data_IF_627361026911
#
_entry.id   IF_627361026911
#
_cell.length_a   1.000
_cell.length_b   1.000
_cell.length_c   1.000
_cell.angle_alpha   90.00
_cell.angle_beta   90.00
_cell.angle_gamma   90.00
#
_symmetry.space_group_name_H-M   'P 1'
#
loop_
_entity.id
_entity.type
_entity.pdbx_description
1 polymer ?
#
# COMPACT_ATOMS: atom_id res chain seq x y z
N UNK A 1 22.38 25.51 -7.35
CA UNK A 1 22.00 24.84 -6.40
C UNK A 1 21.48 25.75 -4.72
N UNK A 2 22.20 27.10 -5.00
CA UNK A 2 21.51 27.97 -3.81
C UNK A 2 20.33 28.47 -4.52
N UNK A 3 20.01 28.78 -5.14
CA UNK A 3 18.42 29.36 -5.82
C UNK A 3 17.63 28.27 -5.69
N UNK A 4 17.85 26.79 -5.31
CA UNK A 4 16.53 25.74 -5.23
C UNK A 4 16.60 25.92 -3.84
N UNK A 5 17.42 25.69 -2.88
CA UNK A 5 17.87 25.70 -1.10
C UNK A 5 16.76 26.87 -0.89
N UNK A 6 16.64 27.95 -1.56
CA UNK A 6 16.13 29.36 -1.13
C UNK A 6 14.80 29.15 -1.77
N UNK A 7 14.24 28.74 -2.83
CA UNK A 7 12.96 28.65 -3.04
C UNK A 7 11.94 27.26 -1.99
N UNK A 8 13.34 26.33 -1.83
CA UNK A 8 12.37 25.54 -0.93
C UNK A 8 12.50 25.74 0.13
N UNK A 9 13.06 26.86 1.60
CA UNK A 9 13.04 27.39 2.63
C UNK A 9 11.92 28.40 2.19
N UNK A 10 11.77 29.20 1.33
CA UNK A 10 10.59 30.67 1.88
C UNK A 10 9.35 29.05 1.57
N UNK A 11 9.15 28.26 0.49
CA UNK A 11 8.44 27.46 0.37
C UNK A 11 7.65 26.84 1.93
N UNK A 12 8.58 25.89 2.66
CA UNK A 12 8.35 25.77 3.88
C UNK A 12 7.94 26.66 4.81
N UNK A 13 8.08 28.00 4.77
CA UNK A 13 7.98 29.04 5.66
C UNK A 13 6.71 28.94 5.13
N UNK A 14 6.06 29.39 4.03
CA UNK A 14 5.34 29.50 3.44
C UNK A 14 4.09 28.53 3.82
N UNK A 15 4.23 27.29 3.54
CA UNK A 15 3.21 26.56 3.61
C UNK A 15 3.11 26.15 5.59
N UNK A 16 4.10 26.59 6.71
CA UNK A 16 4.61 26.13 8.10
C UNK A 16 3.53 27.65 8.52
N UNK A 17 3.53 28.75 7.76
CA UNK A 17 2.67 29.46 8.33
C UNK A 17 1.11 29.50 8.26
N UNK A 18 0.78 28.52 7.76
CA UNK A 18 -0.73 28.09 7.42
C UNK A 18 -1.48 27.45 9.09
N UNK A 19 -2.73 28.26 9.20
CA UNK A 19 -3.54 27.62 10.64
C UNK A 19 -3.38 26.82 11.27
N UNK A 20 -3.26 25.63 10.36
CA UNK A 20 -2.71 24.47 10.56
C UNK A 20 -2.26 24.51 11.49
N UNK A 21 -0.63 24.55 10.80
CA UNK A 21 0.34 24.40 11.92
C UNK A 21 0.34 25.36 13.07
N UNK A 22 -0.38 25.69 13.80
CA UNK A 22 -0.38 26.82 14.49
C UNK A 22 -0.58 25.99 15.94
N UNK A 23 -1.43 24.56 16.21
CA UNK A 23 -1.32 23.87 16.90
C UNK A 23 -0.27 23.50 17.84
N UNK A 24 -0.38 23.21 19.52
CA UNK A 24 0.72 23.38 20.09
C UNK A 24 0.83 21.39 19.68
N UNK A 25 2.22 20.93 19.75
CA UNK A 25 2.89 20.43 19.53
C UNK A 25 2.22 18.87 19.98
N UNK A 26 2.20 18.98 21.07
CA UNK A 26 1.48 18.02 22.18
C UNK A 26 0.16 17.75 21.49
N UNK A 27 -0.36 18.22 21.34
CA UNK A 27 -1.99 17.79 20.38
C UNK A 27 -1.90 16.97 19.50
N UNK A 28 -0.88 17.55 18.61
CA UNK A 28 -0.51 17.18 17.01
C UNK A 28 0.24 15.95 17.17
N UNK A 29 1.11 15.26 18.24
CA UNK A 29 1.82 14.24 18.78
C UNK A 29 0.84 13.35 19.53
N UNK A 30 -0.03 13.79 20.43
CA UNK A 30 -1.61 13.15 20.74
C UNK A 30 -2.16 12.33 19.89
N UNK A 31 -2.81 13.45 18.66
CA UNK A 31 -3.43 12.99 17.78
C UNK A 31 -3.03 11.88 16.58
N UNK A 32 -1.50 11.89 16.58
CA UNK A 32 -0.89 11.07 16.02
C UNK A 32 -0.94 9.23 16.65
N UNK A 33 -0.86 9.62 17.98
CA UNK A 33 -0.95 8.58 18.99
C UNK A 33 -1.98 7.94 18.65
N UNK A 34 -3.10 8.52 18.90
CA UNK A 34 -4.46 8.45 18.80
C UNK A 34 -4.93 7.65 17.90
N UNK A 35 -4.80 8.17 16.41
CA UNK A 35 -4.76 7.60 15.25
C UNK A 35 -4.52 6.21 15.05
N UNK A 36 -2.86 5.88 15.50
CA UNK A 36 -2.45 4.83 15.38
C UNK A 36 -2.71 3.76 16.41
N UNK A 37 -3.29 3.87 17.58
CA UNK A 37 -4.21 3.24 18.73
C UNK A 37 -5.30 2.85 18.03
N UNK A 38 -5.98 4.10 17.53
CA UNK A 38 -7.65 3.49 17.10
C UNK A 38 -7.27 2.74 15.48
N UNK A 39 -6.27 2.78 14.67
CA UNK A 39 -6.00 1.82 13.81
C UNK A 39 -5.57 0.80 13.90
N UNK A 40 -5.02 0.31 14.96
CA UNK A 40 -4.62 -1.16 15.02
C UNK A 40 -5.64 -1.87 16.10
N UNK A 41 -5.93 -1.13 17.16
CA UNK A 41 -7.19 -1.46 18.61
C UNK A 41 -8.61 -1.96 17.85
N UNK A 42 -8.81 -1.77 17.01
CA UNK A 42 -10.28 -2.86 16.53
C UNK A 42 -9.56 -4.63 15.86
N UNK A 43 -8.26 -4.32 15.15
CA UNK A 43 -7.77 -5.73 14.89
C UNK A 43 -7.86 -7.00 15.87
N UNK A 44 -7.01 -5.96 17.02
CA UNK A 44 -6.20 -6.83 17.81
C UNK A 44 -7.54 -7.19 18.91
N UNK A 45 -8.49 -6.51 19.37
CA UNK A 45 -9.58 -6.51 20.06
C UNK A 45 -10.84 -7.30 19.10
N UNK A 46 -11.09 -7.71 18.05
CA UNK A 46 -12.19 -7.99 17.76
C UNK A 46 -11.31 -9.76 16.62
N UNK A 47 -10.30 -9.79 16.87
CA UNK A 47 -9.38 -11.09 16.35
C UNK A 47 -8.55 -11.45 16.65
N UNK A 48 -7.75 -10.85 17.91
CA UNK A 48 -6.51 -11.19 18.28
C UNK A 48 -5.38 -11.57 17.34
N UNK A 49 -5.43 -10.65 15.89
CA UNK A 49 -4.69 -10.76 14.71
C UNK A 49 -4.48 -9.73 14.60
N UNK A 50 -2.91 -8.97 13.64
CA UNK A 50 -3.04 -7.58 13.20
C UNK A 50 -3.93 -7.56 12.05
N UNK A 51 -3.92 -6.40 11.99
CA UNK A 51 -5.04 -6.11 10.45
C UNK A 51 -4.54 -6.36 9.25
N UNK A 52 -5.22 -6.92 8.45
CA UNK A 52 -4.39 -6.96 7.45
C UNK A 52 -3.54 -6.32 6.24
N UNK A 53 -2.80 -6.71 5.82
CA UNK A 53 -1.94 -5.82 5.53
C UNK A 53 -1.87 -5.19 4.36
N UNK A 54 -2.82 -4.67 3.88
CA UNK A 54 -3.62 -3.30 2.90
C UNK A 54 -4.11 -2.49 4.18
N UNK A 55 -4.43 -2.92 5.18
CA UNK A 55 -4.91 -1.90 6.42
C UNK A 55 -3.49 -1.47 7.01
N UNK A 56 -2.37 -2.04 7.37
CA UNK A 56 -1.50 -1.69 8.25
C UNK A 56 -1.00 -0.54 7.17
N UNK A 57 -0.91 -0.93 6.26
CA UNK A 57 -0.17 0.15 4.72
C UNK A 57 -1.25 1.98 4.80
N UNK A 58 -2.30 1.86 4.44
CA UNK A 58 -3.18 3.19 5.29
C UNK A 58 -2.98 3.47 6.49
N UNK A 59 -2.94 2.97 7.69
CA UNK A 59 -2.54 3.42 9.14
C UNK A 59 -1.48 3.73 8.82
N UNK A 60 -0.16 3.28 8.05
CA UNK A 60 0.55 4.05 8.16
C UNK A 60 1.27 5.21 6.97
N UNK A 61 0.22 5.27 6.21
CA UNK A 61 0.08 6.23 5.10
C UNK A 61 -0.53 7.81 5.98
N UNK A 62 -1.05 7.48 7.04
CA UNK A 62 -1.90 8.52 7.20
C UNK A 62 -0.82 9.18 8.97
N UNK A 63 -0.60 7.92 9.29
CA UNK A 63 0.77 8.45 10.14
C UNK A 63 1.98 9.13 9.79
N UNK A 64 2.41 8.99 8.45
CA UNK A 64 2.96 10.05 8.39
C UNK A 64 2.38 11.50 7.73
N UNK A 65 1.89 11.62 7.64
CA UNK A 65 0.81 12.50 6.66
C UNK A 65 0.60 13.67 8.51
N UNK A 66 0.40 12.67 9.61
CA UNK A 66 0.28 13.57 10.58
C UNK A 66 1.74 13.62 11.73
N UNK A 67 2.53 12.99 11.44
CA UNK A 67 4.15 12.99 11.57
C UNK A 67 4.75 14.42 10.94
N UNK A 68 4.34 14.28 9.49
CA UNK A 68 4.89 15.55 8.59
C UNK A 68 3.80 17.13 9.38
N UNK A 69 2.87 17.04 9.91
CA UNK A 69 2.03 17.89 10.52
C UNK A 69 2.54 18.02 11.60
N UNK A 70 3.08 17.30 12.65
CA UNK A 70 3.69 17.18 14.25
C UNK A 70 4.88 18.09 13.65
N UNK A 71 5.57 17.64 12.83
CA UNK A 71 7.08 18.29 12.18
C UNK A 71 7.10 19.93 12.37
N UNK A 72 6.08 20.30 11.41
CA UNK A 72 5.31 21.32 11.01
C UNK A 72 5.09 22.21 11.72
N UNK A 73 4.11 21.94 13.02
CA UNK A 73 4.15 22.35 14.59
C UNK A 73 5.05 22.70 15.56
N UNK A 74 6.02 21.90 15.66
CA UNK A 74 7.43 21.82 16.26
C UNK A 74 8.02 22.88 16.19
N UNK A 75 8.29 22.64 14.22
CA UNK A 75 9.39 24.35 13.83
C UNK A 75 8.67 25.74 14.13
N UNK A 76 7.25 25.60 14.11
CA UNK A 76 6.18 26.94 14.31
C UNK A 76 6.59 27.23 15.78
N UNK A 77 6.59 26.21 16.58
CA UNK A 77 6.39 26.46 17.76
C UNK A 77 7.83 26.98 18.80
N UNK A 78 8.75 26.18 18.23
CA UNK A 78 9.76 27.00 18.59
C UNK A 78 10.69 28.47 17.63
N UNK A 79 10.20 28.32 16.67
CA UNK A 79 10.51 29.72 15.77
C UNK A 79 9.35 30.86 17.05
N UNK A 80 8.23 30.65 17.11
CA UNK A 80 7.58 31.57 18.19
C UNK A 80 8.67 31.89 19.22
N UNK A 81 8.80 30.74 19.78
CA UNK A 81 9.63 30.84 20.78
C UNK A 81 11.05 31.60 21.04
N UNK A 82 11.40 31.91 19.85
CA UNK A 82 12.62 33.01 19.37
C UNK A 82 14.06 32.01 18.84
N UNK A 83 13.57 30.37 19.20
CA UNK A 83 14.82 29.94 18.85
C UNK A 83 15.09 29.79 17.70
N UNK A 84 16.04 30.09 17.07
CA UNK A 84 16.71 30.10 15.60
C UNK A 84 16.70 28.98 15.13
N UNK A 85 15.96 27.64 14.84
CA UNK A 85 16.20 27.27 14.08
C UNK A 85 17.07 27.20 12.80
N UNK A 86 18.59 27.10 12.62
CA UNK A 86 19.00 27.91 11.53
C UNK A 86 19.55 26.73 10.83
N UNK A 87 18.39 26.15 10.39
CA UNK A 87 18.63 24.62 9.15
C UNK A 87 19.91 25.06 8.02
N UNK A 88 20.53 24.50 8.44
CA UNK A 88 22.10 24.56 7.36
C UNK A 88 21.31 23.67 6.36
N UNK A 89 21.76 24.81 4.77
CA UNK A 89 21.40 24.42 3.41
C UNK A 89 22.30 22.72 3.67
N UNK A 90 23.43 22.56 4.00
CA UNK A 90 23.82 21.32 3.93
C UNK A 90 22.49 20.07 4.27
N UNK A 91 22.20 20.57 5.73
CA UNK A 91 21.19 19.37 6.26
C UNK A 91 20.04 18.82 5.63
N UNK A 92 19.24 20.24 4.47
CA UNK A 92 18.23 20.01 3.94
C UNK A 92 18.48 18.99 2.77
N UNK A 93 19.72 19.19 2.05
CA UNK A 93 20.28 18.60 0.63
C UNK A 93 20.66 17.53 0.98
N UNK A 94 21.11 16.89 1.99
CA UNK A 94 21.36 15.77 2.32
C UNK A 94 20.52 14.88 2.95
N UNK A 95 19.68 15.19 3.41
CA UNK A 95 18.57 14.67 3.82
C UNK A 95 17.57 14.31 2.55
N UNK A 96 17.34 14.86 1.44
CA UNK A 96 16.52 14.79 0.22
C UNK A 96 17.36 13.97 -0.48
N UNK A 97 18.96 13.83 -0.27
CA UNK A 97 19.45 12.73 -1.23
C UNK A 97 19.36 11.58 -0.32
N UNK A 98 19.69 11.43 0.87
CA UNK A 98 19.13 10.10 1.53
C UNK A 98 17.70 9.89 1.29
N UNK A 99 16.46 10.21 1.67
CA UNK A 99 15.24 10.04 0.98
C UNK A 99 15.32 9.67 -0.15
N UNK A 100 16.30 10.04 -1.02
CA UNK A 100 15.51 10.00 -2.76
C UNK A 100 16.64 8.48 -2.64
N UNK A 101 17.72 8.60 -2.31
CA UNK A 101 18.51 7.40 -2.45
C UNK A 101 17.72 6.06 -1.96
N UNK A 102 17.08 6.42 -0.72
CA UNK A 102 16.53 5.08 0.01
C UNK A 102 15.08 4.60 -1.13
N UNK A 103 14.47 6.20 -1.50
CA UNK A 103 13.50 5.52 -2.78
C UNK A 103 14.49 4.56 -3.91
N UNK A 104 15.37 4.88 -4.12
CA UNK A 104 15.88 4.11 -5.63
C UNK A 104 16.54 3.29 -4.77
N UNK A 105 17.07 2.46 -3.94
CA UNK A 105 18.24 1.41 -3.76
C UNK A 105 17.51 0.30 -3.36
N UNK A 106 15.67 0.45 -3.22
CA UNK A 106 15.27 -0.84 -2.44
C UNK A 106 14.42 -1.10 -4.30
N UNK A 107 13.69 -2.55 -4.39
CA UNK A 107 13.25 -2.60 -5.32
C UNK A 107 11.28 -2.20 -5.14
N UNK A 108 11.52 -1.29 -6.03
CA UNK A 108 10.26 -0.24 -5.43
C UNK A 108 8.75 -1.01 -6.52
N UNK A 109 7.94 -1.22 -5.84
CA UNK A 109 6.76 -1.61 -6.09
C UNK A 109 6.42 -0.98 -7.79
N UNK A 110 6.51 0.45 -7.78
CA UNK A 110 6.41 0.79 -8.94
C UNK A 110 7.23 0.65 -10.66
N UNK A 111 8.26 0.36 -9.77
CA UNK A 111 9.19 0.02 -11.28
C UNK A 111 8.48 -1.82 -11.39
N UNK A 112 8.14 -3.00 -10.79
CA UNK A 112 7.41 -3.95 -11.20
C UNK A 112 5.84 -3.41 -11.57
N UNK A 113 4.99 -2.59 -11.14
CA UNK A 113 3.91 -2.37 -11.93
C UNK A 113 4.03 -1.84 -13.12
N UNK A 114 4.99 -0.76 -13.55
CA UNK A 114 5.41 -0.54 -14.93
C UNK A 114 5.82 -1.70 -15.54
N UNK A 115 6.45 -2.78 -15.07
CA UNK A 115 7.37 -3.66 -15.66
C UNK A 115 6.17 -4.67 -15.80
N UNK A 116 4.82 -4.98 -15.58
CA UNK A 116 4.11 -6.08 -15.58
C UNK A 116 2.67 -5.27 -16.48
N UNK A 117 3.03 -4.19 -16.48
CA UNK A 117 2.01 -3.22 -17.67
C UNK A 117 3.07 -3.63 -19.29
N UNK A 118 4.43 -3.04 -19.22
CA UNK A 118 4.95 -2.71 -20.26
C UNK A 118 5.27 -4.22 -21.02
N UNK A 119 5.66 -5.25 -20.18
CA UNK A 119 5.54 -6.69 -20.55
C UNK A 119 4.37 -7.40 -20.72
N UNK A 120 3.11 -6.76 -20.41
CA UNK A 120 1.50 -7.36 -21.15
C UNK A 120 1.16 -8.42 -19.84
N UNK A 121 1.41 -8.31 -18.88
CA UNK A 121 1.01 -9.07 -17.76
C UNK A 121 0.17 -8.95 -17.54
N UNK A 122 0.01 -7.88 -17.08
CA UNK A 122 -1.34 -7.45 -16.91
C UNK A 122 -2.94 -7.72 -17.87
N UNK A 123 -2.37 -7.41 -18.96
CA UNK A 123 -3.36 -7.33 -20.33
C UNK A 123 -3.88 -8.67 -20.37
N UNK A 124 -2.60 -9.79 -20.28
CA UNK A 124 -2.56 -11.09 -20.75
C UNK A 124 -3.57 -11.63 -19.23
N UNK A 125 -3.59 -11.36 -17.80
CA UNK A 125 -4.31 -11.26 -16.85
C UNK A 125 -5.86 -10.91 -16.76
N UNK A 126 -5.57 -9.78 -17.10
CA UNK A 126 -7.33 -9.33 -17.77
C UNK A 126 -8.11 -10.00 -18.62
N UNK A 127 -7.49 -10.67 -19.87
CA UNK A 127 -8.52 -11.59 -20.83
C UNK A 127 -8.64 -12.76 -19.62
N UNK A 128 -7.77 -13.29 -19.21
CA UNK A 128 -8.00 -15.01 -18.98
C UNK A 128 -8.98 -15.04 -17.68
N UNK A 129 -8.66 -13.41 -16.90
CA UNK A 129 -9.92 -13.32 -16.06
C UNK A 129 -11.77 -12.89 -16.73
N UNK A 130 -11.46 -11.98 -17.73
CA UNK A 130 -12.70 -11.76 -18.39
C UNK A 130 -13.23 -13.38 -19.45
N UNK A 131 -12.47 -14.16 -19.53
CA UNK A 131 -12.77 -15.33 -20.14
C UNK A 131 -12.96 -16.21 -19.09
N UNK A 132 -12.54 -16.35 -17.71
CA UNK A 132 -13.43 -16.91 -16.60
C UNK A 132 -14.31 -16.73 -16.17
N UNK A 133 -14.45 -15.40 -16.19
CA UNK A 133 -15.61 -14.87 -15.41
C UNK A 133 -17.16 -15.16 -16.67
N UNK A 134 -16.53 -14.90 -18.12
CA UNK A 134 -17.59 -15.57 -19.11
C UNK A 134 -18.17 -17.43 -19.14
N UNK A 135 -17.00 -18.03 -18.56
CA UNK A 135 -17.38 -19.09 -18.07
C UNK A 135 -18.16 -19.59 -17.19
N UNK A 136 -17.91 -18.83 -15.82
CA UNK A 136 -18.47 -18.95 -14.68
C UNK A 136 -20.03 -18.24 -14.86
N UNK A 137 -20.58 -17.49 -15.67
CA UNK A 137 -21.73 -17.30 -16.49
C UNK A 137 -22.83 -18.67 -17.02
N UNK A 138 -21.90 -19.54 -17.53
CA UNK A 138 -22.77 -20.45 -18.29
C UNK A 138 -22.62 -22.07 -17.82
N UNK A 139 -21.15 -22.33 -17.17
CA UNK A 139 -21.73 -23.26 -16.44
C UNK A 139 -22.17 -23.19 -15.28
N UNK A 140 -22.65 -24.78 -14.65
CA UNK A 140 -23.36 -25.40 -13.97
C UNK A 140 -22.14 -25.75 -12.77
N UNK A 141 -21.71 -26.90 -13.15
CA UNK A 141 -20.02 -27.45 -12.25
C UNK A 141 -18.95 -26.95 -13.53
N UNK A 142 -18.13 -25.78 -12.75
CA UNK A 142 -17.34 -25.59 -13.51
C UNK A 142 -15.80 -26.02 -13.53
N UNK A 143 -15.26 -26.22 -14.68
CA UNK A 143 -13.85 -26.81 -14.32
C UNK A 143 -12.96 -25.87 -14.72
N UNK A 144 -12.36 -24.76 -14.21
CA UNK A 144 -11.88 -23.62 -15.23
C UNK A 144 -9.95 -24.01 -15.35
N UNK A 145 -9.53 -22.88 -16.32
CA UNK A 145 -7.99 -23.44 -16.60
C UNK A 145 -7.83 -22.44 -15.11
N UNK A 146 -6.25 -23.04 -14.80
CA UNK A 146 -5.54 -21.77 -14.02
C UNK A 146 -5.19 -20.54 -14.56
N UNK A 147 -4.71 -19.91 -14.11
CA UNK A 147 -4.26 -18.29 -14.29
C UNK A 147 -2.94 -18.40 -14.63
N UNK A 148 -2.31 -18.08 -15.46
CA UNK A 148 -0.69 -17.85 -15.71
C UNK A 148 0.01 -16.63 -15.81
N UNK A 149 -0.39 -15.73 -16.11
CA UNK A 149 -0.56 -14.23 -16.25
C UNK A 149 -0.16 -13.11 -15.68
N UNK A 150 -0.25 -13.99 -14.02
CA UNK A 150 -0.52 -12.89 -12.93
C UNK A 150 0.51 -11.81 -12.66
N UNK A 151 -0.15 -10.93 -12.56
CA UNK A 151 1.13 -8.99 -12.37
C UNK A 151 1.57 -9.71 -11.12
N UNK A 152 3.20 -9.63 -11.15
CA UNK A 152 3.98 -9.29 -9.68
C UNK A 152 3.46 -8.33 -9.01
N UNK A 153 2.71 -7.05 -9.46
CA UNK A 153 1.89 -6.68 -8.77
C UNK A 153 0.73 -6.79 -7.36
N UNK A 154 0.30 -7.71 -8.32
CA UNK A 154 -1.03 -8.50 -7.19
C UNK A 154 -0.66 -9.36 -6.25
N UNK A 155 1.13 -9.89 -6.36
CA UNK A 155 1.49 -10.96 -5.33
C UNK A 155 1.94 -10.33 -3.83
N UNK A 156 2.22 -9.05 -3.47
CA UNK A 156 1.89 -8.64 -2.26
C UNK A 156 0.53 -9.21 -1.89
N UNK A 157 1.36 -9.81 -0.29
CA UNK A 157 0.12 -10.28 0.24
C UNK A 157 -1.09 -9.59 1.06
N UNK A 158 -1.34 -8.39 0.44
CA UNK A 158 -2.01 -7.65 0.77
C UNK A 158 -3.26 -7.70 -0.48
N UNK A 159 -3.07 -8.30 -1.64
CA UNK A 159 -3.74 -8.09 -2.37
C UNK A 159 -4.39 -9.20 -2.80
N UNK A 160 -3.49 -10.27 -3.60
CA UNK A 160 -3.90 -11.41 -3.96
C UNK A 160 -4.02 -12.56 -2.17
N UNK A 161 -5.03 -12.92 -2.31
CA UNK A 161 -5.44 -14.02 -0.90
C UNK A 161 -5.44 -15.44 -1.71
N UNK A 162 -5.34 -15.44 -2.74
CA UNK A 162 -5.52 -17.00 -3.17
C UNK A 162 -6.68 -16.91 -4.14
N UNK A 163 -6.14 -18.24 -5.25
CA UNK A 163 -7.63 -18.04 -6.18
C UNK A 163 -8.33 -19.72 -5.97
N UNK A 164 -9.07 -19.80 -6.40
CA UNK A 164 -9.34 -21.14 -6.63
C UNK A 164 -8.62 -21.89 -6.62
N UNK A 165 -8.82 -23.27 -5.99
CA UNK A 165 -7.84 -24.38 -6.02
C UNK A 165 -8.74 -25.90 -6.50
N UNK A 166 -7.89 -26.69 -6.40
CA UNK A 166 -8.79 -28.08 -7.34
C UNK A 166 -9.52 -28.89 -6.56
N UNK A 167 -9.40 -28.25 -4.77
CA UNK A 167 -10.55 -28.96 -4.29
C UNK A 167 -11.51 -27.90 -4.09
N UNK A 168 -13.12 -28.25 -4.32
CA UNK A 168 -14.40 -27.71 -4.47
C UNK A 168 -15.02 -26.92 -3.26
N UNK A 169 -14.19 -27.95 -2.12
CA UNK A 169 -14.43 -27.42 -0.47
C UNK A 169 -13.40 -26.53 -0.24
N UNK A 170 -12.40 -26.33 -1.18
CA UNK A 170 -11.99 -24.80 -0.49
C UNK A 170 -12.57 -23.28 -0.65
N UNK A 171 -12.46 -22.97 0.53
CA UNK A 171 -13.54 -21.79 0.55
C UNK A 171 -13.81 -20.66 -0.37
N UNK A 172 -12.34 -20.68 -0.90
CA UNK A 172 -12.51 -19.26 -1.93
C UNK A 172 -13.43 -20.32 -3.32
N UNK A 173 -13.64 -21.00 -3.45
CA UNK A 173 -14.26 -21.32 -4.86
C UNK A 173 -15.97 -21.67 -4.45
N UNK A 174 -15.91 -21.76 -3.02
CA UNK A 174 -17.39 -22.36 -2.44
C UNK A 174 -17.86 -20.43 -2.16
N UNK A 175 -17.09 -19.33 -1.86
CA UNK A 175 -17.53 -18.10 -2.40
C UNK A 175 -17.38 -17.58 -4.18
N UNK A 176 -16.90 -18.39 -4.49
CA UNK A 176 -17.18 -18.25 -6.24
C UNK A 176 -18.40 -19.16 -7.00
N UNK A 177 -18.29 -20.26 -5.94
CA UNK A 177 -19.83 -20.84 -6.49
C UNK A 177 -21.31 -19.92 -6.08
N UNK A 178 -21.10 -19.66 -4.69
CA UNK A 178 -21.92 -19.13 -4.15
C UNK A 178 -22.05 -17.59 -4.93
N UNK A 179 -21.68 -16.75 -5.03
CA UNK A 179 -21.62 -15.87 -5.95
C UNK A 179 -22.00 -15.62 -7.53
N UNK A 180 -21.82 -16.98 -8.10
CA UNK A 180 -22.16 -16.83 -9.52
C UNK A 180 -23.09 -18.09 -9.40
N UNK A 181 -24.09 -19.05 -8.18
CA UNK A 181 -25.16 -19.21 -7.79
C UNK A 181 -24.69 -20.73 -9.39
N UNK A 182 -23.69 -21.09 -8.66
CA UNK A 182 -23.10 -22.54 -9.40
C UNK A 182 -23.24 -23.20 -8.01
N UNK A 183 -23.73 -24.80 -8.81
CA UNK A 183 -23.36 -25.98 -7.91
C UNK A 183 -21.66 -26.37 -6.90
N UNK A 184 -20.98 -26.26 -8.92
CA UNK A 184 -19.41 -26.58 -7.94
C UNK A 184 -18.39 -25.70 -8.70
N UNK A 185 -17.11 -25.07 -8.07
CA UNK A 185 -16.55 -24.59 -9.04
C UNK A 185 -14.84 -24.69 -8.64
N UNK A 186 -13.83 -25.42 -9.54
CA UNK A 186 -12.27 -25.53 -9.11
C UNK A 186 -11.74 -25.59 -10.45
N UNK A 187 -10.51 -25.36 -10.04
CA UNK A 187 -9.35 -25.45 -11.66
C UNK A 187 -9.41 -27.24 -11.86
N UNK A 188 -9.20 -27.40 -12.95
CA UNK A 188 -8.60 -28.68 -13.36
C UNK A 188 -6.91 -28.66 -12.85
N UNK A 189 -6.41 -29.65 -11.64
CA UNK A 189 -5.71 -30.11 -11.76
C UNK A 189 -4.32 -30.22 -12.58
N UNK A 190 -4.09 -28.87 -12.35
CA UNK A 190 -2.49 -29.16 -13.07
C UNK A 190 -2.15 -29.90 -12.49
N UNK A 191 -1.28 -30.91 -14.16
CA UNK A 191 0.02 -31.57 -13.42
C UNK A 191 0.83 -30.29 -13.06
N UNK A 192 1.21 -30.63 -11.43
CA UNK A 192 2.11 -29.95 -10.34
C UNK A 192 3.53 -29.90 -11.00
N UNK A 193 3.81 -29.49 -11.65
CA UNK A 193 5.43 -29.28 -12.08
C UNK A 193 6.09 -28.15 -10.80
N UNK A 194 6.52 -29.20 -10.25
CA UNK A 194 7.20 -29.08 -9.01
C UNK A 194 8.29 -27.65 -8.64
N UNK A 195 8.74 -26.91 -9.92
CA UNK A 195 9.89 -26.12 -9.98
C UNK A 195 9.37 -24.75 -9.46
N UNK A 196 8.51 -24.20 -9.30
CA UNK A 196 7.91 -22.99 -8.91
C UNK A 196 8.14 -22.42 -6.95
N UNK A 197 8.06 -23.44 -6.39
CA UNK A 197 8.05 -23.30 -4.83
C UNK A 197 9.45 -23.25 -4.54
N UNK A 198 10.42 -22.22 -4.89
CA UNK A 198 11.44 -21.55 -4.27
C UNK A 198 11.12 -20.25 -3.84
#
# INVERSE_FOLDING_TARGET
>A
MILATLLISKFIDTICTHAIFNIHPLIAFGAMIAFMFVGFFPSFWAMNVPPVPRTINVIYFNTILLFILFIGCCYNYFKRQGIQTDISQFNTVLFAVIIFSWLVARSNPIKSAYADLVRGRASGYQKQMEQRFLTLRECDNCVLPPIENIPVTLFPTSIYGGDIQPDSAYWVNQCYASFFRRKSVRIEPEAINKKDIK
#
